data_IF_597700742382
#
_entry.id   IF_597700742382
#
_cell.length_a   1.000
_cell.length_b   1.000
_cell.length_c   1.000
_cell.angle_alpha   90.00
_cell.angle_beta   90.00
_cell.angle_gamma   90.00
#
_symmetry.space_group_name_H-M   'P 1'
#
loop_
_entity.id
_entity.type
_entity.pdbx_description
1 polymer ?
#
# COMPACT_ATOMS: atom_id res chain seq x y z
N UNK A 1 -6.61 -15.91 -3.41
CA UNK A 1 -5.10 -16.99 -2.72
C UNK A 1 -4.40 -16.91 -3.90
N UNK A 2 -3.36 -16.59 -3.83
CA UNK A 2 -2.23 -17.09 -4.90
C UNK A 2 -0.89 -17.22 -4.21
N UNK A 3 0.10 -18.52 -5.23
CA UNK A 3 1.23 -18.77 -4.86
C UNK A 3 2.49 -18.07 -4.17
N UNK A 4 2.88 -18.61 -3.18
CA UNK A 4 4.41 -17.53 -2.88
C UNK A 4 5.24 -17.61 -3.72
N UNK A 5 5.88 -15.81 -3.64
CA UNK A 5 6.39 -14.89 -4.79
C UNK A 5 5.60 -14.76 -5.88
N UNK A 6 4.34 -14.61 -5.70
CA UNK A 6 3.20 -14.03 -6.74
C UNK A 6 2.83 -12.62 -7.03
N UNK A 7 3.88 -11.78 -6.23
CA UNK A 7 3.80 -10.45 -5.87
C UNK A 7 2.61 -9.59 -5.33
N UNK A 8 2.29 -10.09 -4.45
CA UNK A 8 0.66 -9.71 -3.39
C UNK A 8 1.34 -8.55 -2.79
N UNK A 9 2.82 -8.80 -2.06
CA UNK A 9 3.14 -7.73 -1.13
C UNK A 9 3.99 -6.80 -2.14
N UNK A 10 4.13 -7.16 -3.25
CA UNK A 10 4.50 -5.63 -4.10
C UNK A 10 3.51 -4.72 -4.61
N UNK A 11 2.19 -5.74 -4.67
CA UNK A 11 1.51 -5.17 -5.49
C UNK A 11 0.84 -4.28 -4.02
N UNK A 12 0.29 -4.39 -3.03
CA UNK A 12 0.09 -4.07 -2.05
C UNK A 12 1.31 -2.85 -1.81
N UNK A 13 2.30 -2.96 -1.58
CA UNK A 13 3.57 -1.79 -1.68
C UNK A 13 3.08 -1.01 -3.04
N UNK A 14 2.45 -1.09 -4.20
CA UNK A 14 2.42 0.01 -5.57
C UNK A 14 1.18 0.88 -4.73
N UNK A 15 0.03 0.24 -4.14
CA UNK A 15 -1.59 0.68 -3.48
C UNK A 15 -1.18 1.88 -2.60
N UNK A 16 -0.15 1.42 -1.87
CA UNK A 16 0.22 2.24 -0.61
C UNK A 16 1.88 3.61 -1.08
N UNK A 17 1.94 3.49 -2.64
CA UNK A 17 2.85 4.60 -3.01
C UNK A 17 4.56 4.25 -2.36
N UNK A 18 4.55 2.50 -2.55
CA UNK A 18 5.94 2.80 -1.63
C UNK A 18 7.16 2.83 -2.72
N UNK A 19 6.31 2.07 -4.33
CA UNK A 19 6.95 2.18 -5.58
C UNK A 19 5.84 2.71 -6.45
N UNK A 20 6.42 3.04 -7.53
CA UNK A 20 6.01 3.79 -8.66
C UNK A 20 5.72 2.33 -10.10
N UNK A 21 4.42 2.02 -10.27
CA UNK A 21 4.55 1.63 -11.49
C UNK A 21 5.38 2.03 -12.53
N UNK A 22 6.30 0.64 -13.01
CA UNK A 22 7.03 0.62 -14.52
C UNK A 22 6.02 0.72 -15.72
N UNK A 23 4.99 0.66 -15.66
CA UNK A 23 4.13 1.08 -16.40
C UNK A 23 2.56 0.81 -16.69
N UNK A 24 1.87 1.07 -16.86
CA UNK A 24 0.45 1.66 -16.51
C UNK A 24 0.07 2.40 -15.80
N UNK A 25 -0.82 2.42 -14.54
CA UNK A 25 -1.62 3.95 -13.73
C UNK A 25 -2.62 2.84 -13.12
N UNK A 26 -2.27 3.24 -11.52
CA UNK A 26 -3.45 3.38 -10.94
C UNK A 26 -4.30 3.99 -10.51
N UNK A 27 -6.10 3.75 -11.16
CA UNK A 27 -6.81 4.71 -10.75
C UNK A 27 -7.70 4.73 -9.81
N UNK A 28 -8.27 5.82 -8.74
CA UNK A 28 -8.94 5.70 -7.82
C UNK A 28 -10.43 6.65 -8.22
N UNK A 29 -11.63 5.73 -8.86
CA UNK A 29 -12.65 5.94 -9.75
C UNK A 29 -11.70 6.89 -10.96
N UNK A 30 -11.99 8.30 -11.19
CA UNK A 30 -11.83 8.88 -12.18
C UNK A 30 -9.98 9.42 -12.09
N UNK A 31 -9.55 9.57 -11.18
CA UNK A 31 -8.21 9.98 -10.47
C UNK A 31 -7.34 9.02 -10.45
N UNK A 32 -6.15 9.80 -11.08
CA UNK A 32 -4.68 8.78 -10.81
C UNK A 32 -4.71 8.92 -9.41
N UNK A 33 -4.21 7.89 -8.94
CA UNK A 33 -3.45 7.31 -7.66
C UNK A 33 -2.11 8.57 -6.86
N UNK A 34 -1.31 8.80 -8.39
CA UNK A 34 -0.30 10.05 -7.98
C UNK A 34 -0.41 11.07 -7.63
N UNK A 35 -2.13 11.25 -8.37
CA UNK A 35 -2.55 12.77 -8.13
C UNK A 35 -2.80 12.81 -6.66
N UNK A 36 -3.03 12.07 -5.93
CA UNK A 36 -2.99 12.39 -4.04
C UNK A 36 -1.39 12.53 -3.47
N UNK A 37 -1.53 13.60 -2.82
CA UNK A 37 -0.04 13.10 -1.76
C UNK A 37 -0.43 12.04 -0.75
N UNK A 38 0.47 11.61 -0.57
CA UNK A 38 1.36 10.03 -0.33
C UNK A 38 0.86 9.79 1.01
N UNK A 39 1.10 10.81 2.06
CA UNK A 39 0.84 11.31 3.69
C UNK A 39 -0.87 11.49 3.22
N UNK A 40 -1.61 11.97 2.67
CA UNK A 40 -2.61 12.18 3.25
C UNK A 40 -3.85 10.92 2.43
N UNK A 41 -3.14 9.99 1.50
CA UNK A 41 -3.46 8.82 0.60
C UNK A 41 -3.23 7.45 1.85
N UNK A 42 -2.01 7.19 2.31
CA UNK A 42 -1.99 6.86 3.76
C UNK A 42 -2.82 6.62 4.78
N UNK A 43 -3.22 8.39 5.43
CA UNK A 43 -4.10 8.43 6.93
C UNK A 43 -5.26 8.15 6.04
N UNK A 44 -5.67 7.90 4.91
CA UNK A 44 -7.39 6.83 4.97
C UNK A 44 -6.90 5.30 4.62
N UNK A 45 -6.11 4.95 4.65
CA UNK A 45 -5.60 3.23 4.36
C UNK A 45 -5.43 2.66 5.48
N UNK A 46 -5.80 1.36 5.88
CA UNK A 46 -5.63 0.74 7.16
C UNK A 46 -4.79 -0.63 6.51
N UNK A 47 -3.81 -0.83 6.61
CA UNK A 47 -3.21 -1.88 6.26
C UNK A 47 -2.42 -2.83 7.48
N UNK A 48 -2.60 -3.90 7.39
CA UNK A 48 -2.31 -5.17 8.42
C UNK A 48 -1.12 -5.82 7.42
N UNK A 49 0.32 -5.50 7.68
CA UNK A 49 1.44 -5.90 7.13
C UNK A 49 1.64 -8.08 7.58
N UNK A 50 2.27 -8.64 6.84
CA UNK A 50 2.24 -10.36 7.17
C UNK A 50 3.15 -10.20 8.19
N UNK A 51 3.96 -9.57 7.87
CA UNK A 51 4.85 -9.62 9.50
C UNK A 51 4.86 -8.23 10.16
N UNK A 52 4.18 -8.70 11.19
CA UNK A 52 4.35 -7.36 12.62
C UNK A 52 5.31 -6.93 12.77
N UNK A 53 4.86 -5.76 13.10
CA UNK A 53 5.99 -4.58 13.68
C UNK A 53 5.28 -4.00 15.33
N UNK A 54 5.96 -4.67 16.54
CA UNK A 54 5.84 -4.38 18.05
C UNK A 54 6.27 -3.14 18.22
N UNK A 55 5.70 -1.91 18.25
CA UNK A 55 6.40 -1.03 19.02
C UNK A 55 6.49 -0.99 20.72
N UNK A 56 7.56 -0.67 21.26
CA UNK A 56 7.64 -0.47 22.72
C UNK A 56 7.47 0.18 23.58
N UNK A 57 5.46 -0.12 23.52
CA UNK A 57 4.90 0.77 23.68
C UNK A 57 3.83 -0.50 24.50
N UNK A 58 2.85 -0.02 25.28
CA UNK A 58 1.59 -0.50 25.69
C UNK A 58 0.37 -0.06 24.58
N UNK A 59 -0.80 -1.06 24.55
CA UNK A 59 -1.74 -0.98 23.77
C UNK A 59 -2.60 0.05 23.56
N UNK A 60 -2.68 1.31 24.64
CA UNK A 60 -3.25 1.70 24.73
C UNK A 60 -3.06 3.83 23.81
#
# INVERSE_FOLDING_TARGET
VGASGSGKTTLLKLILKFYEPTEGLINVGANNLNNFDSDFWRKNIGVVMQEGYIFADTVA
#
